data_IF_890063326391
#
_entry.id   IF_890063326391
#
_cell.length_a   1.000
_cell.length_b   1.000
_cell.length_c   1.000
_cell.angle_alpha   90.00
_cell.angle_beta   90.00
_cell.angle_gamma   90.00
#
_symmetry.space_group_name_H-M   'P 1'
#
loop_
_entity.id
_entity.type
_entity.pdbx_description
1 polymer ?
#
# COMPACT_ATOMS: atom_id res chain seq x y z
N UNK A 1 -1.05 5.79 25.14
CA UNK A 1 -1.00 4.88 24.28
C UNK A 1 -1.44 3.60 25.01
N UNK A 2 -1.94 2.93 24.48
CA UNK A 2 -3.21 2.33 24.99
C UNK A 2 -2.83 0.27 24.95
N UNK A 3 -1.69 0.03 24.18
CA UNK A 3 -1.27 -1.09 24.43
C UNK A 3 0.11 -1.31 24.55
N UNK A 4 1.19 -2.47 25.03
CA UNK A 4 2.64 -2.38 25.29
C UNK A 4 2.83 -4.13 25.77
N UNK A 5 3.14 -4.81 24.52
CA UNK A 5 3.74 -5.73 24.51
C UNK A 5 5.24 -5.39 24.50
N UNK A 6 6.32 -6.17 24.88
CA UNK A 6 7.66 -5.76 25.31
C UNK A 6 8.57 -4.76 23.97
N UNK A 7 7.68 -5.02 22.81
CA UNK A 7 8.21 -4.02 21.80
C UNK A 7 6.99 -3.36 20.60
N UNK A 8 5.44 -3.72 21.33
CA UNK A 8 4.60 -3.52 20.39
C UNK A 8 3.83 -2.33 21.03
N UNK A 9 4.05 -0.89 19.81
CA UNK A 9 3.69 0.22 20.30
C UNK A 9 2.02 0.87 20.26
N UNK A 10 1.12 1.06 20.36
CA UNK A 10 -0.27 1.11 19.69
C UNK A 10 0.10 2.67 20.31
N UNK A 11 -0.29 3.94 19.65
CA UNK A 11 -0.53 5.18 19.97
C UNK A 11 -1.71 5.56 19.19
N UNK A 12 -3.06 6.11 20.26
CA UNK A 12 -3.79 6.65 19.75
C UNK A 12 -3.93 7.92 18.94
N UNK A 13 -4.00 8.31 18.09
CA UNK A 13 -3.97 9.94 17.35
C UNK A 13 -4.16 10.84 18.47
N UNK A 14 -5.40 10.63 18.89
CA UNK A 14 -4.83 12.02 20.10
C UNK A 14 -3.90 11.72 21.35
N UNK A 15 -3.02 11.00 21.54
CA UNK A 15 -2.08 11.18 22.06
C UNK A 15 -0.75 11.73 21.26
N UNK A 16 -1.15 11.81 20.06
CA UNK A 16 0.37 12.34 19.45
C UNK A 16 0.30 13.78 19.42
N UNK A 17 1.78 14.52 19.69
CA UNK A 17 1.98 15.38 19.87
C UNK A 17 2.66 16.28 18.51
N UNK A 18 2.71 17.63 18.47
CA UNK A 18 3.59 18.33 17.26
C UNK A 18 5.16 17.68 17.44
N UNK A 19 5.89 17.19 18.41
CA UNK A 19 6.93 16.84 18.58
C UNK A 19 7.23 15.35 18.20
N UNK A 20 6.27 14.46 18.29
CA UNK A 20 6.29 13.30 17.51
C UNK A 20 6.65 13.55 16.03
N UNK A 21 6.13 14.51 15.42
CA UNK A 21 6.28 14.65 13.44
C UNK A 21 7.67 14.82 13.44
N UNK A 22 8.06 15.87 14.34
CA UNK A 22 9.46 16.56 14.12
C UNK A 22 10.27 15.02 14.67
N UNK A 23 10.10 14.33 15.57
CA UNK A 23 11.14 13.08 15.44
C UNK A 23 10.84 12.07 14.54
N UNK A 24 9.65 11.78 14.06
CA UNK A 24 9.65 11.13 12.90
C UNK A 24 10.65 11.29 11.24
N UNK A 25 10.40 12.76 11.43
CA UNK A 25 11.11 13.21 9.93
C UNK A 25 12.50 13.45 10.48
N UNK A 26 13.34 13.51 11.51
CA UNK A 26 14.41 13.35 11.84
C UNK A 26 14.85 11.64 11.80
N UNK A 27 14.23 10.82 12.06
CA UNK A 27 13.87 9.38 11.87
C UNK A 27 14.20 8.87 10.58
N UNK A 28 13.49 9.36 9.55
CA UNK A 28 13.06 9.10 8.41
C UNK A 28 14.13 9.75 7.51
N UNK A 29 14.49 9.33 6.53
CA UNK A 29 15.99 9.72 5.79
C UNK A 29 15.00 9.58 4.21
N UNK A 30 15.59 10.76 3.46
CA UNK A 30 15.28 10.52 1.71
C UNK A 30 16.21 9.58 0.96
N UNK A 31 16.06 9.06 -0.43
CA UNK A 31 16.84 8.37 -1.11
C UNK A 31 17.43 9.25 -1.84
N UNK A 32 18.62 9.65 -1.21
CA UNK A 32 19.14 10.78 -2.26
C UNK A 32 19.00 12.55 -1.93
N UNK A 33 19.95 12.99 -3.57
CA UNK A 33 19.09 14.18 -3.21
C UNK A 33 17.89 14.63 -4.60
N UNK A 34 17.14 15.32 -4.28
CA UNK A 34 16.06 16.06 -4.73
C UNK A 34 17.09 16.53 -6.07
N UNK A 35 16.70 15.79 -7.18
CA UNK A 35 16.41 16.27 -8.77
C UNK A 35 15.39 16.86 -9.28
N UNK A 36 15.84 17.90 -9.83
CA UNK A 36 14.03 18.67 -10.20
C UNK A 36 13.43 18.00 -10.96
N UNK A 37 12.55 18.04 -10.62
CA UNK A 37 11.04 17.46 -11.83
C UNK A 37 11.09 15.47 -11.52
N UNK A 38 11.75 15.06 -10.68
CA UNK A 38 12.00 13.59 -10.39
C UNK A 38 11.60 12.94 -9.03
N UNK A 39 10.74 12.12 -8.93
CA UNK A 39 10.36 11.39 -7.92
C UNK A 39 11.37 11.18 -7.13
N UNK A 40 11.16 11.88 -6.12
CA UNK A 40 12.26 11.12 -4.05
C UNK A 40 11.47 10.57 -3.61
N UNK A 41 11.98 9.48 -3.15
CA UNK A 41 11.06 8.89 -2.23
C UNK A 41 11.87 8.70 -0.44
N UNK A 42 11.29 9.19 0.74
CA UNK A 42 11.76 8.42 1.61
C UNK A 42 12.17 6.92 1.78
N UNK A 43 13.59 6.43 2.05
CA UNK A 43 14.31 5.15 2.36
C UNK A 43 12.84 4.16 3.12
N UNK A 44 12.14 4.90 4.00
CA UNK A 44 11.34 3.87 4.83
C UNK A 44 10.00 4.15 4.52
N UNK A 45 8.95 3.28 4.70
CA UNK A 45 7.79 3.51 4.63
C UNK A 45 6.25 3.47 5.37
N UNK A 46 5.34 3.48 5.39
CA UNK A 46 4.43 3.35 6.01
C UNK A 46 3.39 2.17 5.43
N UNK A 47 2.58 1.40 6.03
CA UNK A 47 1.63 0.52 6.06
C UNK A 47 0.29 0.54 6.85
N UNK A 48 -1.07 0.59 6.20
CA UNK A 48 -2.26 1.40 6.84
C UNK A 48 -3.03 -0.35 5.94
N UNK A 49 -3.57 0.41 7.32
CA UNK A 49 -5.47 -1.22 6.80
C UNK A 49 -6.33 -0.03 7.66
N UNK A 50 -7.33 -0.56 7.68
CA UNK A 50 -8.78 -0.26 8.00
C UNK A 50 -9.84 -1.50 8.65
N UNK A 51 -10.60 -1.25 9.90
CA UNK A 51 -11.54 -2.28 10.57
C UNK A 51 -12.93 -1.68 10.32
N UNK A 52 -13.78 -2.17 9.57
CA UNK A 52 -15.24 -1.95 9.51
C UNK A 52 -16.16 -3.07 10.12
N UNK A 53 -17.49 -1.99 10.45
CA UNK A 53 -18.53 -2.90 10.55
C UNK A 53 -19.30 -2.61 10.14
N UNK A 54 -20.49 -3.93 9.60
CA UNK A 54 -21.68 -3.59 8.77
C UNK A 54 -22.89 -2.97 9.77
N UNK A 55 -23.15 -1.70 9.73
CA UNK A 55 -24.56 -1.63 10.12
C UNK A 55 -25.80 -1.78 9.76
N UNK A 56 -26.93 -2.34 9.76
CA UNK A 56 -28.03 -2.21 9.34
C UNK A 56 -27.84 -3.70 8.37
N UNK A 57 -26.87 -4.83 8.87
CA UNK A 57 -26.61 -5.67 8.20
C UNK A 57 -28.05 -6.87 8.03
N UNK A 58 -29.32 -6.84 8.68
CA UNK A 58 -30.55 -7.58 8.73
C UNK A 58 -31.34 -6.87 7.86
N UNK A 59 -30.88 -5.30 7.33
CA UNK A 59 -31.62 -4.59 6.52
C UNK A 59 -31.22 -4.38 5.11
N UNK A 60 -32.11 -3.95 4.20
CA UNK A 60 -32.13 -4.05 2.34
C UNK A 60 -31.06 -3.03 2.17
N UNK A 61 -30.50 -2.42 3.00
CA UNK A 61 -29.62 -1.38 3.00
C UNK A 61 -28.31 -1.24 4.12
N UNK A 62 -27.04 -3.17 4.21
CA UNK A 62 -26.16 -2.57 5.08
C UNK A 62 -25.36 -1.54 4.83
N UNK A 63 -24.92 -0.67 5.59
CA UNK A 63 -23.45 -0.04 5.49
C UNK A 63 -22.40 -0.31 6.13
N UNK A 64 -21.16 -0.13 5.52
CA UNK A 64 -19.79 -0.53 5.91
C UNK A 64 -19.82 0.84 6.55
N UNK A 65 -19.17 1.03 8.03
CA UNK A 65 -18.62 1.77 8.87
C UNK A 65 -17.49 2.10 9.51
N UNK A 66 -16.31 2.46 8.98
CA UNK A 66 -14.77 2.04 9.62
C UNK A 66 -14.80 3.02 10.83
N UNK A 67 -14.61 1.73 11.79
CA UNK A 67 -14.05 2.45 13.21
C UNK A 67 -12.79 2.11 13.40
N UNK A 68 -11.48 1.61 12.53
CA UNK A 68 -10.13 2.35 13.49
C UNK A 68 -9.71 2.34 11.84
N UNK A 69 -8.54 2.95 11.61
CA UNK A 69 -7.79 2.81 10.70
C UNK A 69 -6.41 3.39 11.16
N UNK A 70 -5.50 1.66 11.13
CA UNK A 70 -4.27 1.54 11.54
C UNK A 70 -2.97 1.96 10.83
N UNK A 71 -2.17 2.97 10.93
CA UNK A 71 -0.78 3.02 10.00
C UNK A 71 0.25 2.70 11.23
N UNK A 72 1.37 1.97 10.50
CA UNK A 72 2.59 1.02 10.74
C UNK A 72 3.49 2.22 10.16
N UNK A 73 4.57 3.10 11.11
CA UNK A 73 5.77 3.34 10.55
C UNK A 73 6.35 3.77 11.77
N UNK A 74 7.94 3.31 11.22
CA UNK A 74 9.30 3.17 12.37
C UNK A 74 9.08 2.45 13.61
N UNK A 75 8.26 1.63 13.76
CA UNK A 75 7.98 0.88 14.47
C UNK A 75 6.79 0.92 15.48
N UNK A 76 6.19 2.23 15.24
CA UNK A 76 5.01 3.00 15.75
C UNK A 76 3.54 2.32 15.04
N UNK A 77 2.65 1.79 15.79
CA UNK A 77 1.07 1.44 15.11
C UNK A 77 0.46 2.96 15.69
N UNK A 78 0.00 3.89 14.63
CA UNK A 78 -0.65 5.19 15.26
C UNK A 78 -2.45 4.80 14.75
N UNK A 79 -3.19 4.76 15.88
CA UNK A 79 -4.25 4.34 15.76
C UNK A 79 -5.42 5.48 15.46
N UNK A 80 -6.14 5.86 14.11
CA UNK A 80 -7.11 6.43 13.89
C UNK A 80 -8.45 5.87 14.37
N UNK A 81 -9.64 6.67 14.68
CA UNK A 81 -10.90 6.07 15.09
C UNK A 81 -11.60 6.36 13.32
N UNK A 82 -11.40 8.02 13.91
CA UNK A 82 -12.13 8.68 12.20
C UNK A 82 -11.27 8.95 11.04
N UNK A 83 -11.81 9.25 9.94
CA UNK A 83 -11.30 9.09 8.63
C UNK A 83 -10.57 10.77 9.13
N UNK A 84 -11.42 11.61 9.84
CA UNK A 84 -11.02 13.21 10.27
C UNK A 84 -9.85 12.96 10.80
N UNK A 85 -9.50 12.26 11.70
CA UNK A 85 -8.20 12.07 12.36
C UNK A 85 -6.72 11.74 11.72
N UNK A 86 -7.61 10.86 10.41
CA UNK A 86 -6.27 9.92 9.32
C UNK A 86 -6.31 11.00 8.30
N UNK A 87 -6.66 11.80 8.26
CA UNK A 87 -6.39 12.79 6.92
C UNK A 87 -5.97 14.39 7.95
N UNK A 88 -5.71 14.14 8.96
CA UNK A 88 -5.24 15.36 9.49
C UNK A 88 -3.84 14.62 10.20
N UNK A 89 -3.77 13.60 10.56
CA UNK A 89 -2.37 12.71 10.61
C UNK A 89 -1.78 12.68 9.39
N UNK A 90 -2.16 12.65 8.03
CA UNK A 90 -1.49 12.74 6.62
C UNK A 90 -1.25 14.00 6.74
N UNK A 91 -2.24 14.88 7.07
CA UNK A 91 -1.58 16.56 6.22
C UNK A 91 -0.72 17.11 7.42
N UNK A 92 -0.31 16.56 9.00
CA UNK A 92 0.76 17.26 9.80
C UNK A 92 2.46 16.45 9.49
N UNK A 93 1.69 15.22 8.95
CA UNK A 93 3.16 14.02 8.30
C UNK A 93 3.86 15.26 7.13
N UNK A 94 2.49 15.24 6.13
CA UNK A 94 2.96 15.85 4.77
C UNK A 94 3.81 17.72 5.04
N UNK A 95 3.12 18.27 6.35
CA UNK A 95 3.77 19.73 6.31
C UNK A 95 5.29 19.54 7.35
N UNK A 96 5.01 18.67 8.00
CA UNK A 96 6.19 18.71 8.84
C UNK A 96 7.30 17.98 8.00
N UNK A 97 7.38 17.20 7.12
CA UNK A 97 8.14 16.47 5.89
C UNK A 97 8.40 16.71 5.11
N UNK A 98 7.95 17.89 4.85
CA UNK A 98 7.69 18.81 3.77
C UNK A 98 6.95 17.40 1.90
N UNK A 99 6.56 16.63 2.87
CA UNK A 99 5.83 15.95 1.65
C UNK A 99 5.05 16.50 0.28
N UNK A 100 5.67 16.18 -0.77
CA UNK A 100 5.15 16.84 -2.16
C UNK A 100 4.95 15.58 -3.21
N UNK A 101 4.43 16.31 -4.44
CA UNK A 101 4.38 15.15 -5.19
C UNK A 101 5.58 14.66 -6.05
N UNK A 102 6.90 15.44 -5.65
CA UNK A 102 8.26 14.88 -5.80
C UNK A 102 9.25 14.05 -4.88
N UNK A 103 8.80 14.66 -3.70
CA UNK A 103 8.98 13.91 -1.85
C UNK A 103 8.12 12.91 -1.78
N UNK A 104 8.04 12.07 -1.71
CA UNK A 104 6.64 11.32 -1.77
C UNK A 104 7.03 9.85 -0.25
N UNK A 105 6.10 10.35 0.75
CA UNK A 105 5.95 8.92 1.62
C UNK A 105 5.03 8.00 1.24
N UNK A 106 5.64 6.20 1.34
CA UNK A 106 5.29 5.14 0.75
C UNK A 106 4.05 4.85 1.64
N UNK A 107 3.06 4.62 1.62
CA UNK A 107 2.32 3.79 2.36
C UNK A 107 1.72 2.36 1.02
N UNK A 108 2.06 1.39 1.96
CA UNK A 108 1.01 -0.04 1.66
C UNK A 108 0.23 -0.27 2.13
N UNK A 109 -0.76 -0.96 1.39
CA UNK A 109 -1.93 -1.23 2.10
C UNK A 109 -2.36 -2.39 0.92
N UNK A 110 -3.05 -3.85 1.75
CA UNK A 110 -3.38 -4.80 1.89
C UNK A 110 -4.58 -4.91 1.26
N UNK A 111 -4.38 -5.01 -0.26
CA UNK A 111 -6.27 -4.88 -1.06
C UNK A 111 -6.36 -2.96 -1.17
N UNK A 112 -5.11 -2.29 -1.67
CA UNK A 112 -6.26 -0.80 -1.67
C UNK A 112 -7.30 -0.76 -2.14
N UNK A 113 -7.63 -1.49 -3.55
CA UNK A 113 -8.85 -1.72 -4.00
C UNK A 113 -10.38 -1.43 -3.18
N UNK A 114 -9.95 -1.86 -1.66
CA UNK A 114 -11.58 -1.94 -0.58
C UNK A 114 -10.91 -0.61 -0.18
N UNK A 115 -9.77 -0.19 0.66
CA UNK A 115 -9.90 0.94 1.62
C UNK A 115 -9.97 2.44 0.43
N UNK A 116 -9.45 1.88 -0.83
CA UNK A 116 -9.82 3.48 -1.60
C UNK A 116 -11.52 3.65 -1.72
N UNK A 117 -11.90 2.49 -1.75
CA UNK A 117 -13.52 3.20 -1.62
C UNK A 117 -13.86 4.00 -0.27
N UNK A 118 -13.75 3.63 0.61
CA UNK A 118 -13.66 4.82 2.00
C UNK A 118 -12.72 6.39 1.70
N UNK A 119 -11.73 6.17 1.31
CA UNK A 119 -10.59 7.45 1.04
C UNK A 119 -10.94 8.28 0.21
N UNK A 120 -11.50 7.78 -0.72
CA UNK A 120 -12.15 9.36 -1.92
C UNK A 120 -12.85 9.92 -1.50
N UNK A 121 -13.56 9.78 -0.24
CA UNK A 121 -15.00 10.40 0.40
C UNK A 121 -14.25 11.44 1.16
N UNK A 122 -12.96 11.23 1.35
CA UNK A 122 -12.03 12.22 2.51
C UNK A 122 -10.72 12.92 1.82
N UNK A 123 -10.50 12.26 0.85
CA UNK A 123 -9.32 12.78 0.23
C UNK A 123 -9.25 13.27 -1.17
N UNK A 124 -8.69 14.55 -1.44
CA UNK A 124 -8.58 14.91 -3.07
C UNK A 124 -7.25 13.28 -3.41
N UNK A 125 -7.98 13.01 -4.09
CA UNK A 125 -7.26 12.11 -5.11
C UNK A 125 -6.35 13.05 -6.34
N UNK A 126 -5.59 12.88 -6.25
CA UNK A 126 -3.98 13.45 -7.36
C UNK A 126 -3.85 12.50 -8.46
N UNK A 127 -3.42 11.81 -7.75
CA UNK A 127 -2.78 10.36 -9.15
C UNK A 127 -3.97 8.90 -8.34
N UNK A 128 -4.26 8.69 -9.51
CA UNK A 128 -4.92 7.54 -9.64
C UNK A 128 -4.25 6.54 -10.71
N UNK A 129 -3.82 4.90 -10.55
CA UNK A 129 -3.06 4.16 -11.59
C UNK A 129 -4.39 2.68 -10.84
N UNK A 130 -4.84 2.64 -11.95
CA UNK A 130 -6.30 1.21 -11.65
C UNK A 130 -5.88 0.39 -13.45
N UNK A 131 -6.05 -1.16 -12.73
CA UNK A 131 -5.44 -2.09 -14.35
C UNK A 131 -7.42 -1.93 -14.80
N UNK A 132 -8.32 -1.82 -14.20
CA UNK A 132 -9.50 -1.73 -14.72
C UNK A 132 -10.63 -0.96 -13.46
N UNK A 133 -11.99 -0.82 -13.92
CA UNK A 133 -12.56 0.03 -13.23
C UNK A 133 -12.48 -1.04 -11.23
N UNK A 134 -12.32 -0.37 -9.86
CA UNK A 134 -12.21 -1.11 -8.93
C UNK A 134 -11.17 -1.61 -8.32
N UNK A 135 -10.28 -1.84 -9.35
CA UNK A 135 -8.67 -2.36 -9.64
C UNK A 135 -7.37 -1.10 -9.42
N UNK A 136 -7.78 -0.73 -8.29
CA UNK A 136 -6.66 0.35 -7.72
C UNK A 136 -5.39 -0.16 -7.35
N UNK A 137 -4.34 -0.07 -8.73
CA UNK A 137 -2.71 -0.58 -7.88
C UNK A 137 -2.47 0.63 -6.75
N UNK A 138 -2.03 1.76 -7.34
CA UNK A 138 -1.83 2.68 -7.13
C UNK A 138 -2.67 3.68 -6.76
N UNK A 139 -2.81 4.90 -5.76
CA UNK A 139 -2.99 6.45 -5.59
C UNK A 139 -2.02 7.55 -4.84
N UNK A 140 -2.19 8.47 -5.00
CA UNK A 140 -1.24 9.45 -4.49
C UNK A 140 -2.36 11.04 -3.69
N UNK A 141 -1.81 10.53 -2.67
CA UNK A 141 -2.38 12.21 -2.21
C UNK A 141 -1.86 13.09 -1.11
N UNK A 142 -1.66 14.46 -1.07
CA UNK A 142 -0.61 14.85 0.01
C UNK A 142 0.70 14.59 0.23
N UNK A 143 1.15 13.95 -0.81
CA UNK A 143 2.79 13.72 -0.46
C UNK A 143 3.21 12.09 -0.16
N UNK A 144 1.88 11.65 0.09
CA UNK A 144 1.88 10.20 0.13
C UNK A 144 1.02 9.28 -1.20
N UNK A 145 1.84 8.94 -1.62
CA UNK A 145 2.22 7.48 -2.40
C UNK A 145 1.37 5.82 -2.32
N UNK A 146 0.12 5.65 -1.68
CA UNK A 146 -0.24 4.52 -1.75
C UNK A 146 -0.35 3.55 -2.70
N UNK A 147 0.03 2.26 -2.28
CA UNK A 147 0.50 1.03 -2.93
C UNK A 147 -0.24 -0.11 -2.45
N UNK A 148 -1.09 -1.25 -3.70
CA UNK A 148 -1.59 -1.82 -3.13
C UNK A 148 -0.49 -3.82 -3.12
N UNK A 149 -0.15 -3.80 -1.84
CA UNK A 149 0.89 -4.85 -1.57
C UNK A 149 -0.03 -6.25 -2.17
N UNK A 150 -1.11 -6.59 -2.47
CA UNK A 150 -1.75 -7.72 -3.10
C UNK A 150 -1.33 -7.82 -4.55
N UNK A 151 -1.13 -6.46 -5.13
CA UNK A 151 -0.86 -6.64 -6.62
C UNK A 151 0.51 -7.04 -6.89
N UNK A 152 1.42 -6.74 -5.92
CA UNK A 152 2.72 -6.77 -5.88
C UNK A 152 3.38 -8.53 -5.69
N UNK A 153 2.47 -8.79 -4.45
CA UNK A 153 2.88 -10.09 -4.05
C UNK A 153 1.81 -11.17 -4.66
N UNK A 154 0.97 -11.01 -5.08
CA UNK A 154 -0.39 -11.84 -5.27
C UNK A 154 -0.24 -12.72 -4.42
N UNK A 155 -0.71 -12.24 -3.20
CA UNK A 155 -0.88 -13.42 -1.93
C UNK A 155 -1.75 -12.75 -1.19
N UNK A 156 -2.69 -13.87 -0.44
CA UNK A 156 -3.26 -13.04 0.85
C UNK A 156 -2.42 -12.84 1.81
N UNK A 157 -2.88 -11.81 2.56
CA UNK A 157 -2.00 -11.12 3.92
C UNK A 157 -1.41 -12.39 4.52
N UNK A 158 -2.04 -13.49 4.91
CA UNK A 158 -1.85 -14.60 6.44
C UNK A 158 -0.71 -15.38 5.19
N UNK A 159 -1.01 -15.45 4.51
CA UNK A 159 0.18 -16.79 3.47
C UNK A 159 1.26 -15.70 3.13
N UNK A 160 1.71 -14.37 3.02
CA UNK A 160 2.38 -13.27 2.40
C UNK A 160 3.44 -13.53 4.31
N UNK A 161 2.77 -12.77 5.45
CA UNK A 161 3.21 -13.34 6.77
C UNK A 161 3.83 -14.48 6.88
N UNK A 162 3.31 -15.33 6.62
CA UNK A 162 3.69 -16.75 7.10
C UNK A 162 4.63 -17.49 6.57
N UNK A 163 5.20 -16.90 5.28
CA UNK A 163 5.81 -16.99 4.19
C UNK A 163 7.44 -16.33 4.19
N UNK A 164 6.44 -15.90 5.29
CA UNK A 164 8.35 -14.72 5.32
C UNK A 164 8.79 -15.04 6.78
N UNK A 165 10.06 -15.71 6.71
CA UNK A 165 10.98 -16.50 7.60
C UNK A 165 11.07 -15.37 8.96
N UNK A 166 11.19 -14.35 8.41
CA UNK A 166 11.55 -13.23 10.00
C UNK A 166 10.83 -12.31 10.59
N UNK A 167 9.08 -12.88 9.66
CA UNK A 167 8.05 -12.19 10.44
C UNK A 167 7.57 -12.52 11.95
N UNK A 168 7.34 -11.52 12.62
CA UNK A 168 7.30 -11.93 14.13
C UNK A 168 5.52 -11.85 14.51
N UNK A 169 4.80 -10.54 13.87
CA UNK A 169 3.18 -9.96 13.77
C UNK A 169 2.39 -10.74 12.35
N UNK A 170 2.49 -12.35 12.61
CA UNK A 170 1.10 -12.72 11.68
C UNK A 170 0.53 -12.60 11.69
N UNK A 171 -0.61 -12.45 10.55
CA UNK A 171 -2.25 -12.58 10.58
C UNK A 171 -2.45 -13.14 11.63
N UNK A 172 -3.68 -12.97 12.46
CA UNK A 172 -4.08 -13.61 13.65
C UNK A 172 -5.14 -14.05 12.73
N UNK A 173 -5.65 -15.61 13.13
CA UNK A 173 -6.62 -16.07 12.28
C UNK A 173 -8.51 -15.17 12.85
N UNK A 174 -9.06 -15.44 11.51
CA UNK A 174 -9.89 -14.61 11.63
C UNK A 174 -10.76 -15.43 12.57
N UNK A 175 -10.86 -16.69 12.90
CA UNK A 175 -12.04 -17.24 13.96
C UNK A 175 -11.59 -16.77 15.76
N UNK A 176 -10.61 -15.77 15.72
CA UNK A 176 -10.16 -15.29 17.31
C UNK A 176 -10.52 -13.97 17.17
N UNK A 177 -11.04 -13.09 15.84
CA UNK A 177 -12.20 -11.99 16.10
C UNK A 177 -13.26 -12.00 15.78
N UNK A 178 -14.02 -11.33 16.17
CA UNK A 178 -15.72 -11.34 16.29
C UNK A 178 -15.78 -10.50 14.94
N UNK A 179 -16.11 -10.73 14.27
CA UNK A 179 -16.10 -10.10 12.67
C UNK A 179 -17.82 -9.84 12.92
N UNK A 180 -18.59 -10.55 14.06
CA UNK A 180 -20.10 -10.13 13.95
C UNK A 180 -20.41 -8.96 15.04
N UNK A 181 -19.72 -8.75 16.13
CA UNK A 181 -19.35 -7.44 17.05
C UNK A 181 -19.63 -6.16 16.23
N UNK A 182 -20.36 -5.54 16.56
CA UNK A 182 -21.09 -4.33 16.33
C UNK A 182 -19.91 -3.00 16.32
N UNK A 183 -19.02 -2.29 16.00
CA UNK A 183 -18.07 -1.55 16.22
C UNK A 183 -18.15 -0.59 16.10
N UNK A 184 -18.32 0.92 16.76
CA UNK A 184 -18.40 2.50 15.86
C UNK A 184 -17.02 2.99 16.21
N UNK A 185 -16.31 4.09 16.00
CA UNK A 185 -15.69 4.74 16.52
C UNK A 185 -15.04 5.01 17.81
N UNK A 186 -16.14 5.26 18.60
CA UNK A 186 -16.15 4.80 20.48
C UNK A 186 -16.32 4.15 20.57
N UNK A 187 -16.49 2.49 20.26
CA UNK A 187 -16.58 1.22 21.09
C UNK A 187 -15.15 1.37 21.37
N UNK A 188 -14.45 1.29 23.04
CA UNK A 188 -13.54 0.58 23.44
C UNK A 188 -12.99 -0.46 23.03
N UNK A 189 -11.95 -1.03 22.44
CA UNK A 189 -11.25 -2.29 21.53
C UNK A 189 -10.49 -2.59 22.75
N UNK A 190 -10.55 -4.25 22.93
CA UNK A 190 -10.08 -5.47 23.97
C UNK A 190 -8.63 -5.28 23.26
N UNK A 191 -7.38 -6.16 24.49
CA UNK A 191 -5.90 -5.54 23.84
C UNK A 191 -6.22 -7.19 23.04
N UNK A 192 -7.23 -7.77 22.51
CA UNK A 192 -6.80 -8.63 21.54
C UNK A 192 -7.52 -7.99 20.15
N UNK A 193 -8.31 -7.29 20.36
CA UNK A 193 -8.76 -6.56 18.87
C UNK A 193 -7.81 -5.09 18.40
N UNK A 194 -6.63 -4.54 19.81
CA UNK A 194 -5.62 -3.94 19.40
C UNK A 194 -4.41 -4.94 18.82
N UNK A 195 -4.19 -6.05 19.57
CA UNK A 195 -3.05 -6.90 18.63
C UNK A 195 -3.42 -7.28 17.52
N UNK A 196 -4.94 -7.96 17.07
CA UNK A 196 -5.31 -8.07 15.80
C UNK A 196 -4.82 -6.87 14.96
N UNK A 197 -5.55 -5.93 14.69
CA UNK A 197 -5.13 -4.63 14.36
C UNK A 197 -3.55 -4.11 14.29
N UNK A 198 -2.82 -4.16 14.90
CA UNK A 198 -1.63 -4.17 15.73
C UNK A 198 -0.61 -5.40 13.82
N UNK A 199 -1.00 -6.58 13.81
CA UNK A 199 -0.45 -7.50 13.65
C UNK A 199 -0.93 -7.19 12.05
N UNK A 200 -1.48 -7.35 11.76
CA UNK A 200 -2.03 -6.82 10.18
C UNK A 200 -1.51 -5.71 9.45
N UNK A 201 -0.65 -4.73 10.19
CA UNK A 201 -0.06 -3.80 9.82
C UNK A 201 1.14 -3.93 10.11
N UNK A 202 2.05 -4.38 11.20
CA UNK A 202 3.32 -4.41 11.16
C UNK A 202 3.89 -5.62 10.85
N UNK A 203 2.87 -6.70 10.60
CA UNK A 203 3.18 -8.01 9.73
C UNK A 203 3.41 -7.38 8.05
N UNK A 204 3.05 -7.13 7.83
CA UNK A 204 2.70 -6.18 6.36
C UNK A 204 3.68 -5.26 6.03
N UNK A 205 4.33 -4.47 7.01
CA UNK A 205 5.50 -3.97 7.19
C UNK A 205 6.60 -5.35 6.99
N UNK A 206 6.95 -5.74 7.94
CA UNK A 206 7.79 -6.96 8.28
C UNK A 206 7.96 -8.00 6.78
N UNK A 207 7.17 -8.46 6.51
CA UNK A 207 7.13 -8.99 5.30
C UNK A 207 7.32 -8.51 4.04
N UNK A 208 7.37 -6.99 3.85
CA UNK A 208 7.50 -5.89 2.71
C UNK A 208 8.82 -5.62 2.95
N UNK A 209 9.73 -5.73 4.01
CA UNK A 209 10.99 -5.57 4.66
C UNK A 209 11.87 -6.28 3.83
N UNK A 210 11.46 -8.07 4.40
CA UNK A 210 11.92 -8.93 3.87
C UNK A 210 11.79 -9.06 2.61
N UNK A 211 10.82 -8.94 1.75
CA UNK A 211 10.72 -9.19 0.19
C UNK A 211 11.51 -8.58 -0.49
N UNK A 212 11.55 -6.32 -0.16
CA UNK A 212 12.64 -5.94 -0.86
C UNK A 212 13.75 -6.17 -0.59
N UNK A 213 14.78 -6.50 0.54
CA UNK A 213 15.84 -7.19 0.62
C UNK A 213 16.24 -7.94 0.05
N UNK A 214 15.32 -9.12 0.39
CA UNK A 214 15.61 -10.61 -0.68
C UNK A 214 15.56 -10.35 -2.08
N UNK A 215 14.98 -9.26 -2.94
CA UNK A 215 14.72 -8.87 -4.30
C UNK A 215 15.90 -7.78 -4.77
N UNK A 216 16.82 -7.74 -3.64
CA UNK A 216 17.39 -6.51 -3.97
C UNK A 216 16.69 -4.91 -4.40
N UNK A 217 15.72 -4.95 -4.27
CA UNK A 217 14.86 -3.50 -3.99
C UNK A 217 14.65 -2.66 -2.75
N UNK A 218 14.30 -1.42 -3.17
CA UNK A 218 13.81 -0.74 -2.29
C UNK A 218 13.01 0.29 -2.85
N UNK A 219 11.94 0.96 -1.78
CA UNK A 219 10.60 1.62 -1.95
C UNK A 219 10.43 2.42 -3.36
N UNK A 220 11.58 2.74 -3.69
CA UNK A 220 11.90 3.26 -5.29
C UNK A 220 12.01 2.66 -6.44
N UNK A 221 12.49 1.38 -6.46
CA UNK A 221 12.88 0.51 -6.99
C UNK A 221 12.00 -0.67 -7.20
N UNK A 222 10.93 -1.23 -6.09
CA UNK A 222 10.26 -2.21 -6.17
C UNK A 222 9.20 -2.15 -6.99
N UNK A 223 8.85 -2.73 -7.98
CA UNK A 223 8.12 -3.35 -8.81
C UNK A 223 6.23 -3.00 -8.22
N UNK A 224 5.27 -2.14 -9.15
CA UNK A 224 3.89 -2.33 -8.13
C UNK A 224 3.14 -3.28 -8.68
N UNK A 225 3.73 -4.52 -9.30
CA UNK A 225 2.55 -5.59 -9.18
C UNK A 225 4.04 -6.76 -9.83
N UNK A 226 3.13 -7.87 -9.31
CA UNK A 226 3.83 -9.34 -9.58
C UNK A 226 4.25 -9.68 -11.03
N UNK A 227 3.89 -9.39 -12.01
CA UNK A 227 4.19 -8.87 -13.25
C UNK A 227 5.00 -7.57 -13.37
N UNK A 228 5.16 -6.60 -12.75
CA UNK A 228 6.06 -5.88 -12.97
C UNK A 228 7.38 -6.48 -12.64
N UNK A 229 8.01 -7.90 -11.70
CA UNK A 229 8.71 -8.01 -11.14
C UNK A 229 9.34 -9.07 -12.73
N UNK A 230 8.52 -9.77 -12.84
CA UNK A 230 8.94 -10.14 -14.34
C UNK A 230 9.37 -9.89 -15.85
N UNK A 231 8.64 -8.63 -15.94
CA UNK A 231 9.28 -7.52 -17.14
C UNK A 231 10.52 -7.51 -16.70
N UNK A 232 10.82 -6.89 -15.33
CA UNK A 232 11.93 -6.31 -14.94
C UNK A 232 13.11 -7.59 -15.50
N UNK A 233 13.10 -8.95 -14.67
CA UNK A 233 14.30 -9.72 -15.02
C UNK A 233 14.43 -9.99 -16.19
N UNK A 234 13.04 -10.29 -17.09
CA UNK A 234 13.19 -10.27 -18.46
C UNK A 234 14.14 -9.58 -19.10
N UNK A 235 13.52 -7.84 -18.68
CA UNK A 235 14.81 -6.93 -19.24
C UNK A 235 16.29 -7.15 -18.80
N UNK A 236 16.13 -7.16 -17.65
CA UNK A 236 17.78 -7.66 -17.18
C UNK A 236 18.63 -8.49 -17.79
N UNK A 237 17.85 -9.80 -17.76
CA UNK A 237 18.36 -11.26 -19.00
C UNK A 237 18.26 -10.56 -20.29
N UNK A 238 17.84 -10.23 -20.64
CA UNK A 238 17.98 -10.14 -22.02
C UNK A 238 19.29 -8.55 -22.10
N UNK A 239 19.60 -7.93 -21.04
CA UNK A 239 20.45 -6.51 -21.22
C UNK A 239 21.88 -6.96 -21.03
N UNK A 240 22.00 -8.12 -20.75
CA UNK A 240 23.49 -9.26 -20.50
C UNK A 240 23.81 -9.79 -21.69
N UNK A 241 22.78 -10.10 -22.58
CA UNK A 241 23.21 -11.00 -23.89
C UNK A 241 23.93 -9.50 -24.80
N UNK A 242 25.04 -9.47 -25.09
CA UNK A 242 24.99 -8.70 -26.18
C UNK A 242 25.12 -8.56 -27.52
N UNK A 243 24.29 -9.90 -28.07
CA UNK A 243 23.46 -9.88 -29.36
C UNK A 243 21.99 -9.43 -28.95
N UNK A 244 21.37 -9.57 -27.90
CA UNK A 244 19.85 -9.36 -27.78
C UNK A 244 20.31 -7.66 -27.46
N UNK A 245 21.17 -6.74 -27.20
CA UNK A 245 21.53 -5.65 -26.24
C UNK A 245 21.38 -4.84 -27.70
N UNK A 246 21.84 -4.92 -28.79
CA UNK A 246 21.63 -4.24 -29.88
C UNK A 246 20.02 -4.91 -30.48
N UNK A 247 19.27 -5.54 -30.69
CA UNK A 247 18.08 -6.11 -30.99
C UNK A 247 17.06 -5.07 -30.33
N UNK A 248 17.14 -5.68 -28.97
CA UNK A 248 16.35 -5.08 -28.02
C UNK A 248 16.27 -3.96 -27.48
N UNK A 249 16.93 -3.20 -27.66
CA UNK A 249 17.10 -1.79 -26.80
C UNK A 249 17.04 -0.85 -28.71
N UNK A 250 16.72 -1.60 -29.73
CA UNK A 250 16.30 -0.52 -30.77
C UNK A 250 14.86 -0.63 -30.73
N UNK A 251 14.21 -2.16 -30.44
CA UNK A 251 12.68 -2.58 -31.20
C UNK A 251 12.35 -2.62 -29.28
N UNK A 252 11.58 -1.19 -28.89
CA UNK A 252 10.99 -1.03 -27.34
C UNK A 252 10.21 -2.24 -27.46
N UNK A 253 11.09 -3.28 -25.94
CA UNK A 253 10.41 -4.38 -25.60
C UNK A 253 8.87 -4.55 -25.57
N UNK A 254 8.32 -3.25 -24.79
CA UNK A 254 6.97 -2.78 -24.74
C UNK A 254 6.25 -2.78 -26.49
N UNK A 255 6.90 -2.23 -27.51
CA UNK A 255 6.04 -2.43 -28.30
C UNK A 255 5.90 -3.85 -28.81
N UNK A 256 7.19 -4.65 -29.07
CA UNK A 256 6.91 -6.37 -29.21
C UNK A 256 6.05 -6.87 -28.52
N UNK A 257 6.29 -6.84 -27.46
CA UNK A 257 5.15 -7.47 -26.74
C UNK A 257 3.82 -6.96 -26.80
N UNK A 258 3.27 -5.57 -27.13
CA UNK A 258 2.29 -5.41 -27.19
C UNK A 258 1.78 -5.44 -29.01
N UNK A 259 2.83 -5.90 -29.87
CA UNK A 259 2.26 -5.70 -31.04
C UNK A 259 2.08 -7.75 -31.25
N UNK A 260 2.46 -8.14 -29.71
CA UNK A 260 2.30 -9.92 -29.91
C UNK A 260 1.04 -10.06 -29.41
N UNK A 261 0.87 -9.34 -28.09
CA UNK A 261 -0.61 -8.94 -27.56
C UNK A 261 -1.74 -8.67 -28.57
N UNK A 262 -1.86 -7.71 -29.30
CA UNK A 262 -2.45 -7.00 -30.17
C UNK A 262 -2.71 -8.37 -31.16
N UNK A 263 -1.88 -9.00 -31.69
CA UNK A 263 -2.16 -9.99 -32.57
C UNK A 263 -2.78 -11.28 -32.04
N UNK A 264 -2.48 -11.30 -31.06
CA UNK A 264 -2.97 -12.60 -30.37
C UNK A 264 -4.46 -12.07 -30.03
N UNK A 265 -4.58 -11.12 -29.09
CA UNK A 265 -6.16 -10.43 -29.12
C UNK A 265 -7.21 -10.73 -30.69
N UNK A 266 -6.39 -9.92 -31.28
CA UNK A 266 -7.64 -10.09 -32.54
C UNK A 266 -7.42 -12.01 -33.40
N UNK A 267 -6.68 -12.54 -33.11
CA UNK A 267 -6.66 -13.69 -33.02
C UNK A 267 -7.84 -14.54 -32.21
N UNK A 268 -8.05 -14.34 -30.85
CA UNK A 268 -8.93 -14.75 -29.94
C UNK A 268 -10.35 -13.94 -29.92
N UNK A 269 -10.13 -12.59 -30.10
CA UNK A 269 -11.60 -11.88 -30.28
C UNK A 269 -11.69 -10.94 -31.49
N UNK A 270 -11.80 -11.40 -32.98
CA UNK A 270 -11.60 -10.87 -34.42
C UNK A 270 -12.73 -9.71 -34.14
N UNK A 271 -13.95 -9.57 -33.29
CA UNK A 271 -15.27 -8.64 -33.17
C UNK A 271 -14.65 -7.85 -32.60
N UNK A 272 -13.73 -7.55 -31.22
CA UNK A 272 -13.61 -6.31 -30.59
C UNK A 272 -12.50 -5.26 -30.62
N UNK A 273 -12.08 -5.55 -32.05
CA UNK A 273 -11.27 -4.37 -32.95
C UNK A 273 -11.61 -2.82 -32.84
N UNK A 274 -12.94 -2.39 -32.24
CA UNK A 274 -13.38 -1.06 -32.06
C UNK A 274 -13.10 -0.35 -30.84
N UNK A 275 -12.47 -1.06 -29.92
CA UNK A 275 -12.46 -0.58 -28.43
C UNK A 275 -11.06 -0.11 -28.12
N UNK A 276 -10.43 0.14 -29.18
CA UNK A 276 -9.03 0.47 -28.82
C UNK A 276 -8.83 2.36 -29.20
N UNK A 277 -9.73 3.00 -29.66
CA UNK A 277 -9.67 4.35 -30.07
C UNK A 277 -10.38 5.39 -28.49
N UNK A 278 -10.41 4.64 -27.40
CA UNK A 278 -11.21 5.74 -26.94
C UNK A 278 -10.21 5.53 -24.94
N UNK A 279 -9.15 5.95 -25.23
CA UNK A 279 -8.39 6.26 -24.08
C UNK A 279 -7.24 7.55 -24.28
#
# INVERSE_FOLDING_TARGET
MIYTEEQDRIIEYSDLDALYFFRLDRRLNMKGKARSHQKNYFKDFMTMDIETSVQGRDTDQPISITYSIATYIDGDCILCRTWEEYVDLIGQMSDTMNLSKYNRLVCYVHNLPYEFQFMRNYFHIDEVFATQARKVVKCYTKGVEYRCSYKLTNMGLERFTSSTPTCKHGKLSGEEYDYKKFRTPKTVLTPRELQYIYNDVAGLYEALIYKMNSDDHDVATVPLTSTGYVRRELRQAMAQNPANRRNFIKTRLDGYLYGLLRQARLILYPKKADFVNTF
#
